data_IF_478694241044
#
_entry.id   IF_478694241044
#
_cell.length_a   1.000
_cell.length_b   1.000
_cell.length_c   1.000
_cell.angle_alpha   90.00
_cell.angle_beta   90.00
_cell.angle_gamma   90.00
#
_symmetry.space_group_name_H-M   'P 1'
#
loop_
_entity.id
_entity.type
_entity.pdbx_description
1 polymer ?
#
# COMPACT_ATOMS: atom_id res chain seq x y z
N UNK A 1 2.59 -22.66 7.23
CA UNK A 1 2.71 -22.03 5.98
C UNK A 1 1.67 -20.59 6.18
N UNK A 2 2.50 -19.44 5.39
CA UNK A 2 1.89 -18.51 5.68
C UNK A 2 0.86 -18.27 4.81
N UNK A 3 -0.45 -17.87 4.51
CA UNK A 3 -1.55 -17.46 3.46
C UNK A 3 -1.78 -16.60 3.57
N UNK A 4 -1.30 -15.78 2.72
CA UNK A 4 -2.02 -13.94 2.13
C UNK A 4 -3.23 -14.30 1.53
N UNK A 5 -4.72 -13.99 1.70
CA UNK A 5 -6.04 -13.80 1.16
C UNK A 5 -5.70 -11.99 0.42
N UNK A 6 -5.71 -12.02 -0.99
CA UNK A 6 -5.03 -10.83 -1.48
C UNK A 6 -6.18 -10.52 -2.73
N UNK A 7 -6.89 -9.39 -2.43
CA UNK A 7 -7.59 -8.92 -3.84
C UNK A 7 -6.55 -8.72 -4.55
N UNK A 8 -6.98 -9.00 -6.22
CA UNK A 8 -6.35 -8.83 -7.27
C UNK A 8 -6.05 -7.41 -7.55
N UNK A 9 -6.75 -6.21 -7.51
CA UNK A 9 -6.46 -4.97 -7.88
C UNK A 9 -6.32 -4.25 -6.32
N UNK A 10 -6.63 -4.82 -5.26
CA UNK A 10 -6.75 -4.24 -4.20
C UNK A 10 -5.18 -3.22 -3.55
N UNK A 11 -4.66 -1.72 -3.43
CA UNK A 11 -3.90 -1.42 -2.78
C UNK A 11 -2.98 -1.96 -1.45
N UNK A 12 -4.01 -2.37 -0.40
CA UNK A 12 -3.84 -2.46 0.73
C UNK A 12 -3.22 -4.19 0.67
N UNK A 13 -3.77 -5.11 0.05
CA UNK A 13 -3.07 -6.44 -0.38
C UNK A 13 -1.89 -5.95 -1.30
N UNK A 14 -1.44 -5.21 -1.89
CA UNK A 14 -0.31 -5.14 -2.75
C UNK A 14 0.53 -4.95 -1.79
N UNK A 15 0.31 -3.79 -0.43
CA UNK A 15 1.25 -3.59 0.39
C UNK A 15 1.80 -5.06 0.86
N UNK A 16 1.26 -5.94 1.12
CA UNK A 16 1.49 -7.24 1.93
C UNK A 16 2.71 -7.77 1.09
N UNK A 17 1.43 -7.91 -0.39
CA UNK A 17 2.38 -9.27 -0.99
C UNK A 17 3.60 -8.43 -1.57
N UNK A 18 4.19 -6.91 -1.06
CA UNK A 18 5.41 -6.29 -1.61
C UNK A 18 6.11 -6.70 -0.90
N UNK A 19 5.18 -7.06 0.91
CA UNK A 19 6.30 -7.23 1.76
C UNK A 19 7.43 -8.70 1.92
N UNK A 20 6.22 -9.31 1.27
CA UNK A 20 6.56 -11.19 1.53
C UNK A 20 7.35 -11.29 0.57
N UNK A 21 7.27 -10.43 -0.46
CA UNK A 21 8.24 -10.49 -1.30
C UNK A 21 9.54 -10.25 -1.35
N UNK A 22 10.04 -8.72 -0.70
CA UNK A 22 11.07 -8.23 0.07
C UNK A 22 11.55 -8.89 1.24
N UNK A 23 10.94 -9.92 1.39
CA UNK A 23 11.69 -10.88 2.83
C UNK A 23 11.81 -11.98 1.98
N UNK A 24 11.60 -12.39 1.06
CA UNK A 24 12.06 -13.41 -0.22
C UNK A 24 11.69 -15.03 0.49
N UNK A 25 10.37 -15.20 1.55
CA UNK A 25 9.87 -16.16 2.02
C UNK A 25 9.07 -16.64 1.09
N UNK A 26 8.72 -17.77 1.62
CA UNK A 26 7.47 -18.58 0.87
C UNK A 26 6.71 -18.43 1.82
N UNK A 27 5.35 -18.17 0.74
CA UNK A 27 4.00 -17.65 1.20
C UNK A 27 3.43 -18.23 -0.19
N UNK A 28 1.79 -18.43 0.69
CA UNK A 28 0.53 -18.81 -0.32
C UNK A 28 -0.20 -17.41 -0.88
N UNK A 29 -0.79 -17.12 -1.78
CA UNK A 29 -1.28 -16.11 -2.11
C UNK A 29 -3.10 -16.71 -2.70
N UNK A 30 -3.62 -16.42 -2.27
CA UNK A 30 -5.31 -16.29 -2.06
C UNK A 30 -6.19 -15.47 -2.67
N UNK A 31 -5.97 -15.44 -4.31
CA UNK A 31 -6.54 -14.56 -4.80
C UNK A 31 -8.12 -14.42 -4.28
N UNK A 32 -8.58 -12.79 -4.33
CA UNK A 32 -9.96 -12.74 -4.07
C UNK A 32 -10.86 -11.97 -4.85
N UNK A 33 -11.69 -12.21 -5.28
CA UNK A 33 -12.80 -11.52 -6.16
C UNK A 33 -13.71 -10.34 -5.02
N UNK A 34 -12.88 -8.91 -5.30
CA UNK A 34 -13.93 -7.87 -4.62
C UNK A 34 -14.99 -7.72 -4.63
N UNK A 35 -15.79 -8.44 -5.88
CA UNK A 35 -17.03 -8.28 -6.38
C UNK A 35 -18.07 -9.04 -5.84
N UNK A 36 -17.33 -10.51 -6.16
CA UNK A 36 -18.06 -11.59 -5.03
C UNK A 36 -16.72 -12.66 -4.28
N UNK A 37 -17.02 -12.02 -3.13
CA UNK A 37 -16.09 -12.23 -2.14
C UNK A 37 -16.68 -13.78 -1.11
N UNK A 38 -16.10 -14.71 -1.11
CA UNK A 38 -16.05 -15.94 -0.27
C UNK A 38 -17.01 -15.39 1.47
N UNK A 39 -17.81 -16.41 1.88
CA UNK A 39 -18.00 -16.34 2.75
C UNK A 39 -17.19 -15.85 4.21
N UNK A 40 -16.24 -17.09 3.91
CA UNK A 40 -15.27 -17.06 4.76
C UNK A 40 -13.91 -16.08 5.05
N UNK A 41 -14.51 -14.92 4.16
CA UNK A 41 -14.05 -13.34 4.14
C UNK A 41 -14.30 -12.85 5.81
N UNK A 42 -16.23 -12.94 5.91
CA UNK A 42 -16.58 -12.44 7.01
C UNK A 42 -16.01 -12.80 7.87
N UNK A 43 -15.64 -13.85 8.04
CA UNK A 43 -15.91 -14.91 9.37
C UNK A 43 -13.98 -14.71 10.19
N UNK A 44 -13.17 -14.40 8.73
CA UNK A 44 -11.90 -14.10 9.27
C UNK A 44 -11.63 -12.60 9.53
N UNK A 45 -12.63 -11.72 8.89
CA UNK A 45 -12.29 -10.09 9.22
C UNK A 45 -13.85 -9.73 8.93
N UNK A 46 -14.14 -9.66 10.47
CA UNK A 46 -15.92 -8.76 10.85
C UNK A 46 -15.68 -7.55 9.70
N UNK A 47 -15.04 -6.51 9.59
CA UNK A 47 -14.99 -6.13 8.00
C UNK A 47 -14.89 -6.62 6.75
N UNK A 48 -15.25 -7.89 6.45
CA UNK A 48 -15.48 -8.10 5.20
C UNK A 48 -14.03 -7.55 4.33
N UNK A 49 -13.13 -7.15 4.75
CA UNK A 49 -11.77 -7.19 4.04
C UNK A 49 -10.87 -7.61 3.67
N UNK A 50 -10.53 -7.33 2.71
CA UNK A 50 -9.12 -7.86 2.29
C UNK A 50 -7.56 -6.62 2.44
N UNK A 51 -6.02 -7.01 2.77
CA UNK A 51 -6.05 -8.26 2.95
C UNK A 51 -6.24 -8.92 3.85
N UNK A 52 -5.89 -10.54 4.34
CA UNK A 52 -5.96 -11.02 5.60
C UNK A 52 -4.79 -12.05 5.48
N UNK A 53 -3.96 -12.20 6.29
CA UNK A 53 -3.16 -12.95 6.58
C UNK A 53 -3.71 -13.89 7.74
N UNK A 54 -3.22 -15.13 7.59
CA UNK A 54 -3.25 -16.80 8.25
C UNK A 54 -1.99 -16.90 8.37
N UNK A 55 -1.53 -17.42 9.71
CA UNK A 55 -0.59 -18.46 10.12
C UNK A 55 -0.76 -19.15 11.31
N UNK A 56 -0.89 -20.45 11.08
CA UNK A 56 -1.67 -21.13 11.84
C UNK A 56 -3.03 -21.24 12.62
N UNK A 57 -2.81 -20.54 13.59
CA UNK A 57 -4.31 -20.28 14.24
C UNK A 57 -4.36 -18.46 14.49
N UNK A 58 -3.04 -17.99 13.96
CA UNK A 58 -3.12 -16.54 13.82
C UNK A 58 -3.80 -16.18 12.74
N UNK A 59 -4.90 -14.98 12.65
CA UNK A 59 -5.49 -14.53 11.94
C UNK A 59 -5.27 -13.25 11.61
N UNK A 60 -5.05 -12.30 10.88
CA UNK A 60 -4.48 -10.64 11.19
C UNK A 60 -5.04 -9.67 9.73
N UNK A 61 -5.55 -8.80 10.34
CA UNK A 61 -6.20 -7.96 9.19
C UNK A 61 -5.76 -6.64 9.59
N UNK A 62 -5.72 -5.54 8.55
CA UNK A 62 -5.09 -4.23 8.53
C UNK A 62 -3.67 -4.66 8.01
N UNK A 63 -3.27 -3.66 6.57
CA UNK A 63 -2.34 -4.20 5.94
C UNK A 63 -1.10 -3.92 6.63
N UNK A 64 -1.18 -2.48 7.43
CA UNK A 64 0.20 -1.88 8.35
C UNK A 64 0.38 -2.65 9.32
N UNK A 65 -0.75 -3.46 10.33
CA UNK A 65 -0.70 -3.99 11.28
C UNK A 65 0.34 -5.74 10.23
N UNK A 66 -0.74 -6.00 9.88
CA UNK A 66 0.13 -7.69 8.82
C UNK A 66 1.65 -7.15 8.18
N UNK A 67 2.19 -6.01 7.75
CA UNK A 67 2.86 -5.73 7.45
C UNK A 67 4.35 -5.75 9.04
N UNK A 68 3.67 -5.33 9.83
CA UNK A 68 4.33 -5.19 10.94
C UNK A 68 4.79 -6.14 11.11
N UNK A 69 3.53 -6.92 11.64
CA UNK A 69 4.51 -8.50 12.02
C UNK A 69 5.18 -9.57 11.34
N UNK A 70 4.74 -9.47 9.64
CA UNK A 70 5.67 -9.66 8.93
C UNK A 70 7.62 -9.44 9.34
N UNK A 71 7.81 -7.98 9.30
CA UNK A 71 8.45 -7.20 9.69
C UNK A 71 9.41 -8.33 10.55
N UNK A 72 8.56 -8.19 12.20
CA UNK A 72 9.07 -8.58 13.21
C UNK A 72 9.32 -10.31 13.79
N UNK A 73 8.13 -11.16 12.52
CA UNK A 73 8.93 -12.23 12.06
C UNK A 73 10.03 -12.35 11.42
N UNK A 74 10.07 -11.94 10.20
CA UNK A 74 11.14 -12.11 9.61
C UNK A 74 12.01 -10.75 9.34
N UNK A 75 12.83 -10.21 10.36
CA UNK A 75 13.93 -9.05 10.58
C UNK A 75 14.89 -8.79 9.16
N UNK A 76 14.77 -9.61 8.69
CA UNK A 76 15.85 -9.19 7.34
C UNK A 76 15.36 -9.24 6.34
N UNK A 77 15.49 -8.41 5.12
CA UNK A 77 16.04 -7.34 5.69
C UNK A 77 14.71 -6.08 6.09
N UNK A 78 15.28 -5.32 7.02
CA UNK A 78 14.47 -4.56 8.58
C UNK A 78 13.86 -3.85 7.21
N UNK A 79 12.83 -3.61 7.16
CA UNK A 79 11.94 -2.16 6.60
C UNK A 79 11.39 -1.23 7.87
N UNK A 80 11.10 -1.55 9.00
CA UNK A 80 11.11 -0.83 10.28
C UNK A 80 12.39 -0.99 11.26
N UNK A 81 12.08 0.44 11.58
CA UNK A 81 13.51 1.06 12.69
C UNK A 81 14.04 0.08 13.42
N UNK A 82 14.70 -0.08 14.20
CA UNK A 82 15.11 -0.91 15.15
C UNK A 82 15.34 0.50 16.79
N UNK A 83 15.28 1.71 16.45
CA UNK A 83 15.24 2.78 17.59
C UNK A 83 13.77 3.10 17.33
N UNK A 84 13.25 2.57 19.38
CA UNK A 84 11.82 3.20 19.50
C UNK A 84 11.51 4.28 19.06
N UNK A 85 12.05 5.27 19.18
CA UNK A 85 11.15 6.81 18.58
C UNK A 85 11.62 6.89 17.04
N UNK A 86 12.10 5.98 16.62
CA UNK A 86 12.21 6.39 14.68
C UNK A 86 11.10 5.25 14.58
N UNK A 87 10.99 3.95 15.16
CA UNK A 87 9.01 3.16 14.85
C UNK A 87 8.20 4.18 15.28
N UNK A 88 7.93 4.69 16.29
CA UNK A 88 6.87 5.71 16.72
C UNK A 88 6.63 6.90 15.67
N UNK A 89 7.98 7.56 15.16
CA UNK A 89 7.91 8.30 13.71
C UNK A 89 7.27 7.73 12.45
N UNK A 90 7.67 6.38 12.66
CA UNK A 90 7.11 5.88 11.46
C UNK A 90 5.58 5.16 11.18
N UNK A 91 5.18 4.86 12.95
CA UNK A 91 4.11 4.85 12.79
C UNK A 91 2.91 5.59 12.54
N UNK A 92 3.29 6.89 13.13
CA UNK A 92 2.85 7.90 13.35
C UNK A 92 2.66 8.44 11.40
N UNK A 93 3.22 8.67 10.74
CA UNK A 93 3.29 8.24 9.56
C UNK A 93 2.88 7.57 8.45
N UNK A 94 2.45 6.36 8.99
CA UNK A 94 1.75 5.83 8.41
C UNK A 94 0.40 5.58 8.89
N UNK A 95 -0.12 6.12 9.97
CA UNK A 95 -1.41 6.57 10.37
C UNK A 95 -2.02 8.09 9.86
N UNK A 96 -0.94 9.01 9.12
CA UNK A 96 -1.25 9.97 8.71
C UNK A 96 -1.30 9.88 7.08
N UNK A 97 -0.96 8.83 6.38
CA UNK A 97 -0.88 8.38 5.10
C UNK A 97 -2.25 7.66 4.85
N UNK A 98 -2.74 6.76 6.27
CA UNK A 98 -4.22 6.60 5.91
C UNK A 98 -5.20 7.66 6.13
N UNK A 99 -5.01 8.60 6.49
CA UNK A 99 -5.89 9.76 7.24
C UNK A 99 -5.93 10.51 5.88
N UNK A 100 -4.37 11.15 6.00
CA UNK A 100 -4.52 12.39 4.16
C UNK A 100 -4.43 11.63 2.84
N UNK A 101 -4.05 10.35 2.68
CA UNK A 101 -4.18 9.72 1.34
C UNK A 101 -5.10 8.87 1.36
N UNK A 102 -4.90 7.70 1.87
CA UNK A 102 -5.84 6.26 1.93
C UNK A 102 -7.53 6.62 1.92
N UNK A 103 -7.30 7.62 2.89
CA UNK A 103 -9.14 7.91 3.03
C UNK A 103 -9.75 8.68 1.68
N UNK A 104 -8.88 9.01 0.77
CA UNK A 104 -9.06 9.24 -0.54
C UNK A 104 -9.15 8.55 -1.52
N UNK A 105 -8.40 7.92 -1.68
CA UNK A 105 -7.95 6.62 -2.15
C UNK A 105 -9.77 5.60 -2.04
N UNK A 106 -9.71 5.62 -0.72
CA UNK A 106 -11.36 4.80 -0.77
C UNK A 106 -12.68 5.35 -1.46
N UNK A 107 -12.41 6.55 -1.40
CA UNK A 107 -13.38 7.41 -2.06
C UNK A 107 -13.49 7.24 -3.48
N UNK A 108 -12.62 7.46 -4.15
CA UNK A 108 -12.10 6.95 -5.50
C UNK A 108 -12.35 5.70 -5.81
N UNK A 109 -12.31 4.60 -5.08
CA UNK A 109 -12.51 3.13 -5.62
C UNK A 109 -13.56 2.60 -4.96
N UNK A 110 -14.79 3.24 -4.01
CA UNK A 110 -16.02 3.06 -3.29
C UNK A 110 -15.83 2.59 -2.07
N UNK A 111 -15.06 2.61 -1.48
CA UNK A 111 -14.90 1.65 -0.03
C UNK A 111 -15.05 2.34 0.92
N UNK A 112 -16.07 1.03 1.61
CA UNK A 112 -16.60 1.58 2.61
C UNK A 112 -17.83 2.49 2.59
N UNK A 113 -18.26 2.27 1.52
CA UNK A 113 -19.74 2.90 1.37
C UNK A 113 -20.57 1.97 0.01
N UNK A 114 -21.83 2.08 0.61
CA UNK A 114 -23.07 1.85 -0.64
C UNK A 114 -23.31 2.75 -1.85
N UNK A 115 -22.90 3.62 -1.46
CA UNK A 115 -23.71 5.47 -1.81
C UNK A 115 -22.48 5.59 -2.72
N UNK A 116 -22.71 5.71 -4.05
CA UNK A 116 -21.79 6.13 -5.45
C UNK A 116 -21.27 7.78 -4.84
N UNK A 117 -19.75 7.83 -4.98
CA UNK A 117 -19.59 9.39 -4.42
C UNK A 117 -20.13 10.11 -6.30
N UNK A 118 -20.03 11.56 -5.95
CA UNK A 118 -20.61 12.21 -6.81
C UNK A 118 -18.98 12.90 -7.54
N UNK A 119 -19.17 13.24 -8.80
CA UNK A 119 -18.10 13.97 -9.41
C UNK A 119 -17.47 14.93 -8.73
N UNK A 120 -17.82 15.42 -7.83
CA UNK A 120 -17.26 16.69 -7.20
C UNK A 120 -17.01 15.93 -6.04
N UNK A 121 -16.82 15.00 -5.27
CA UNK A 121 -16.18 14.01 -4.01
C UNK A 121 -15.04 13.77 -5.10
N UNK A 122 -14.98 13.00 -6.48
CA UNK A 122 -14.03 12.30 -7.00
C UNK A 122 -13.01 13.34 -7.18
N UNK A 123 -13.47 14.91 -7.74
CA UNK A 123 -12.35 15.40 -8.18
C UNK A 123 -11.77 15.87 -6.68
N UNK A 124 -12.34 16.21 -5.84
CA UNK A 124 -12.57 16.81 -4.80
C UNK A 124 -11.12 15.87 -3.84
N UNK A 125 -11.11 14.26 -3.93
CA UNK A 125 -10.52 13.12 -3.63
C UNK A 125 -8.75 13.47 -4.02
N UNK A 126 -9.08 13.36 -5.71
CA UNK A 126 -7.85 13.75 -6.58
C UNK A 126 -7.15 14.90 -6.30
N UNK A 127 -7.96 15.97 -5.81
CA UNK A 127 -7.01 17.53 -6.04
C UNK A 127 -6.31 17.02 -4.22
N UNK A 128 -6.92 16.61 -3.29
CA UNK A 128 -6.37 16.54 -1.57
C UNK A 128 -5.32 15.60 -2.33
N UNK A 129 -5.19 14.02 -2.59
CA UNK A 129 -4.11 13.50 -3.02
C UNK A 129 -2.80 13.91 -4.19
N UNK A 130 -3.38 14.70 -4.91
CA UNK A 130 -2.08 15.96 -5.84
C UNK A 130 -1.23 16.34 -4.79
N UNK A 131 -2.14 17.13 -4.40
CA UNK A 131 -1.41 18.81 -2.71
C UNK A 131 -0.67 17.52 -2.16
N UNK A 132 -0.97 16.57 -1.45
CA UNK A 132 -0.13 15.80 -0.86
C UNK A 132 0.91 15.33 -0.95
N UNK A 133 0.67 14.73 -1.80
CA UNK A 133 2.02 14.41 -2.74
C UNK A 133 3.35 15.15 -3.68
N UNK A 134 2.39 16.39 -3.15
CA UNK A 134 3.15 17.02 -3.96
C UNK A 134 3.97 18.16 -2.57
N UNK A 135 3.43 18.11 -1.79
CA UNK A 135 4.28 18.23 -0.71
C UNK A 135 5.48 17.40 0.19
N UNK A 136 4.86 15.91 -0.60
CA UNK A 136 6.16 14.92 0.15
C UNK A 136 7.34 15.21 -1.31
N UNK A 137 7.48 15.78 -2.50
CA UNK A 137 8.07 15.69 -3.53
C UNK A 137 9.15 16.42 -3.06
N UNK A 138 9.72 17.14 -2.32
CA UNK A 138 11.21 17.84 -1.61
C UNK A 138 11.88 16.75 -1.33
N UNK A 139 11.16 15.85 -0.27
CA UNK A 139 11.76 14.61 0.08
C UNK A 139 12.96 14.35 -0.18
N UNK A 140 12.55 13.83 -1.68
CA UNK A 140 13.41 13.10 -2.63
C UNK A 140 14.32 13.81 -3.52
N UNK A 141 14.59 15.29 -2.73
CA UNK A 141 15.66 15.80 -3.92
C UNK A 141 16.99 15.76 -2.49
N UNK A 142 16.75 14.97 -1.75
CA UNK A 142 17.48 14.94 -0.85
C UNK A 142 17.99 12.93 -0.39
N UNK A 143 16.91 12.37 -0.71
CA UNK A 143 16.74 11.05 0.23
C UNK A 143 16.43 10.21 -1.04
N UNK A 144 16.85 8.90 -1.03
CA UNK A 144 17.06 7.97 -2.47
C UNK A 144 15.03 7.50 -1.79
N UNK A 145 14.77 7.64 0.05
CA UNK A 145 13.61 6.65 -0.46
C UNK A 145 13.04 7.76 1.18
N UNK A 146 11.84 7.05 1.59
CA UNK A 146 10.94 8.24 2.58
C UNK A 146 11.89 8.40 4.08
N UNK A 147 12.71 7.18 4.15
CA UNK A 147 13.28 7.84 5.49
C UNK A 147 14.94 7.62 5.12
N UNK A 148 15.42 8.29 4.19
CA UNK A 148 16.91 8.40 3.58
C UNK A 148 17.44 7.25 2.72
N UNK A 149 18.55 6.41 2.77
CA UNK A 149 18.77 5.41 1.21
C UNK A 149 18.11 4.17 1.69
N UNK A 150 17.58 3.91 2.66
CA UNK A 150 17.03 2.28 2.68
C UNK A 150 15.69 2.38 2.51
N UNK A 151 14.83 0.93 1.65
CA UNK A 151 14.13 1.03 1.65
C UNK A 151 13.21 0.55 2.69
N UNK A 152 11.96 1.30 3.28
CA UNK A 152 11.56 0.80 4.07
C UNK A 152 9.60 0.76 3.89
N UNK A 153 8.85 0.72 5.33
CA UNK A 153 7.49 0.53 5.62
C UNK A 153 7.19 1.19 4.91
N UNK A 154 7.45 2.55 5.15
CA UNK A 154 6.98 3.93 4.56
C UNK A 154 6.84 3.93 3.08
N UNK A 155 7.72 3.70 2.16
CA UNK A 155 8.49 2.92 1.18
C UNK A 155 6.79 1.74 0.36
N UNK A 156 7.11 1.50 1.18
CA UNK A 156 5.85 0.09 1.02
C UNK A 156 4.31 0.81 0.84
N UNK A 157 4.07 1.28 2.06
CA UNK A 157 3.26 1.90 2.25
C UNK A 157 2.18 2.80 0.92
N UNK A 158 3.07 3.58 0.37
CA UNK A 158 2.65 4.39 -0.69
C UNK A 158 3.15 3.84 -1.91
N UNK A 159 3.32 3.18 -2.19
CA UNK A 159 3.86 2.70 -3.41
C UNK A 159 2.29 2.25 -4.38
N UNK A 160 1.59 1.37 -3.46
CA UNK A 160 0.31 1.09 -4.83
C UNK A 160 -0.40 2.10 -5.04
N UNK A 161 0.01 3.42 -4.98
CA UNK A 161 -0.96 4.39 -4.64
C UNK A 161 -0.59 4.87 -5.80
N UNK A 162 1.17 5.59 -5.69
CA UNK A 162 2.20 6.07 -6.65
C UNK A 162 1.54 5.14 -8.23
N UNK A 163 1.80 4.04 -8.05
CA UNK A 163 1.46 2.63 -8.88
C UNK A 163 0.24 3.48 -10.00
N UNK A 164 -0.85 3.90 -8.73
CA UNK A 164 -2.05 3.57 -9.46
C UNK A 164 -2.77 5.84 -10.20
N UNK A 165 -1.71 6.35 -9.61
CA UNK A 165 -1.76 8.30 -10.24
C UNK A 165 -2.44 8.02 -11.65
N UNK A 166 -2.13 7.04 -12.81
CA UNK A 166 -2.92 6.83 -13.97
C UNK A 166 -4.29 6.28 -13.96
N UNK A 167 -4.11 5.44 -13.50
CA UNK A 167 -5.69 4.83 -13.11
C UNK A 167 -6.57 5.38 -12.68
N UNK A 168 -6.13 6.15 -11.39
CA UNK A 168 -7.09 6.98 -11.03
C UNK A 168 -7.18 8.54 -11.72
N UNK A 169 -7.06 8.73 -12.47
CA UNK A 169 -6.65 10.37 -13.01
C UNK A 169 -5.70 11.29 -12.44
N UNK A 170 -4.98 10.66 -12.06
CA UNK A 170 -3.95 11.67 -11.22
C UNK A 170 -3.32 12.31 -11.48
N UNK A 171 -2.87 13.64 -12.24
CA UNK A 171 -1.84 14.26 -12.98
C UNK A 171 -1.12 15.09 -11.99
N UNK A 172 0.01 14.67 -11.82
CA UNK A 172 1.39 15.12 -11.57
C UNK A 172 1.62 16.55 -11.92
N UNK A 173 1.98 17.22 -11.58
CA UNK A 173 2.83 18.64 -12.13
C UNK A 173 4.04 18.28 -12.10
N UNK A 174 4.79 19.30 -12.57
CA UNK A 174 6.25 19.74 -12.65
C UNK A 174 7.27 19.37 -11.42
N UNK A 175 6.56 20.30 -10.35
CA UNK A 175 6.79 20.21 -9.23
C UNK A 175 6.95 18.87 -8.43
N UNK A 176 6.45 17.98 -8.66
CA UNK A 176 6.67 16.26 -8.26
C UNK A 176 7.22 15.60 -9.35
N UNK A 177 8.30 16.20 -10.00
CA UNK A 177 9.56 15.42 -10.68
C UNK A 177 10.15 14.54 -10.19
N UNK A 178 10.81 15.11 -8.09
CA UNK A 178 11.38 14.23 -7.26
C UNK A 178 10.51 13.15 -7.16
N UNK A 179 8.72 12.90 -6.54
CA UNK A 179 8.19 12.19 -6.22
C UNK A 179 8.59 11.31 -7.38
N UNK A 180 7.69 11.54 -8.62
CA UNK A 180 7.92 10.56 -9.89
C UNK A 180 8.86 9.58 -10.15
N UNK A 181 10.21 10.21 -10.01
CA UNK A 181 11.62 9.75 -9.88
C UNK A 181 12.02 8.60 -8.64
N UNK A 182 11.29 8.54 -7.81
CA UNK A 182 11.12 8.23 -6.19
C UNK A 182 9.97 6.92 -6.70
N UNK A 183 8.95 7.38 -7.42
CA UNK A 183 8.38 5.91 -7.66
C UNK A 183 8.93 5.36 -8.96
N UNK A 184 9.72 5.83 -9.61
CA UNK A 184 9.70 4.71 -10.59
C UNK A 184 11.24 3.78 -10.30
N UNK A 185 12.20 4.28 -9.16
CA UNK A 185 12.93 3.78 -7.93
C UNK A 185 12.20 2.24 -7.27
N UNK A 186 10.73 2.39 -6.87
CA UNK A 186 10.57 1.34 -6.12
C UNK A 186 9.83 0.47 -7.22
N UNK A 187 9.20 0.89 -8.65
CA UNK A 187 8.66 -0.28 -9.29
C UNK A 187 9.54 -0.62 -9.89
N UNK A 188 10.83 -0.26 -10.17
CA UNK A 188 12.08 -0.82 -10.46
C UNK A 188 12.64 -2.12 -9.62
N UNK A 189 12.32 -2.41 -8.36
CA UNK A 189 12.85 -3.46 -7.73
C UNK A 189 12.00 -4.47 -7.56
N UNK A 190 13.05 -5.74 -7.67
CA UNK A 190 12.31 -7.22 -8.19
C UNK A 190 11.63 -7.75 -7.65
N UNK A 191 11.12 -7.47 -6.04
CA UNK A 191 10.11 -8.09 -5.04
C UNK A 191 8.71 -6.77 -5.84
N UNK A 192 8.99 -5.39 -6.35
CA UNK A 192 7.58 -4.62 -6.57
C UNK A 192 7.27 -5.44 -7.68
N UNK A 193 8.20 -6.06 -8.75
CA UNK A 193 7.52 -6.64 -10.00
C UNK A 193 6.96 -7.91 -9.42
N UNK A 194 7.48 -8.61 -9.11
CA UNK A 194 6.73 -9.64 -8.47
C UNK A 194 5.44 -9.59 -7.68
N UNK A 195 5.17 -8.58 -6.72
CA UNK A 195 4.22 -8.29 -6.19
C UNK A 195 2.99 -7.63 -6.99
N UNK A 196 3.46 -7.21 -8.30
CA UNK A 196 1.89 -6.77 -9.23
C UNK A 196 1.19 -8.35 -9.57
N UNK A 197 -0.11 -8.60 -9.48
CA UNK A 197 -1.07 -9.21 -10.31
C UNK A 197 -1.36 -8.60 -11.90
N UNK A 198 -1.49 -9.77 -12.33
CA UNK A 198 -1.91 -9.43 -14.17
C UNK A 198 -2.07 -8.02 -14.04
N UNK A 199 -3.74 -7.92 -13.32
CA UNK A 199 -4.60 -7.07 -13.49
C UNK A 199 -4.16 -5.76 -13.16
N UNK A 200 -3.32 -5.24 -11.75
CA UNK A 200 -2.16 -4.31 -11.43
C UNK A 200 -1.56 -4.05 -13.06
N UNK A 201 -0.96 -4.59 -12.89
CA UNK A 201 0.31 -4.60 -14.59
C UNK A 201 -0.49 -3.62 -15.55
N UNK A 202 -1.65 -3.62 -15.81
CA UNK A 202 -2.59 -2.91 -16.73
C UNK A 202 -2.69 -1.40 -16.34
N UNK A 203 -2.74 -1.44 -15.29
CA UNK A 203 -2.89 0.61 -14.54
C UNK A 203 -2.28 1.27 -14.73
N UNK A 204 -1.16 1.38 -15.39
CA UNK A 204 0.02 1.98 -15.17
C UNK A 204 0.45 1.79 -16.97
N UNK A 205 -0.20 2.83 -17.70
CA UNK A 205 0.45 3.07 -18.72
C UNK A 205 1.90 3.66 -19.54
#
# INVERSE_FOLDING_TARGET
>A
MMVLYSGTTCPFSQRCRLVLFEKGMDFEVRDVDLFNKPEDISTMNPYGQVPILVERELILYESNIINEYIDERFPHPHLMPGDPVARARVRLFLLNFEKELFAHVNILEGRGTTTKATDKQLEKARSQIRDRLTQLAPIFLKNKYMLGDDFSMLDVAIAPLLWRLDYYGIDMSKNALPLLKYAERIFSRPAYIEALTPSEKVMRR
#
